data_IF_943366220939
#
_entry.id   IF_943366220939
#
_cell.length_a   1.000
_cell.length_b   1.000
_cell.length_c   1.000
_cell.angle_alpha   90.00
_cell.angle_beta   90.00
_cell.angle_gamma   90.00
#
_symmetry.space_group_name_H-M   'P 1'
#
loop_
_entity.id
_entity.type
_entity.pdbx_description
1 polymer ?
#
# COMPACT_ATOMS: atom_id res chain seq x y z
N UNK A 1 -1.43 -8.56 6.75
CA UNK A 1 0.16 -8.43 7.06
C UNK A 1 0.94 -9.10 8.08
N UNK A 2 0.57 -9.19 9.26
CA UNK A 2 1.08 -9.58 10.10
C UNK A 2 2.05 -10.74 10.04
N UNK A 3 1.06 -11.89 9.62
CA UNK A 3 1.40 -13.80 9.77
C UNK A 3 2.35 -13.42 8.80
N UNK A 4 1.96 -12.95 7.20
CA UNK A 4 2.85 -13.34 6.09
C UNK A 4 4.07 -12.28 6.51
N UNK A 5 4.44 -11.27 7.07
CA UNK A 5 5.32 -10.35 7.66
C UNK A 5 6.25 -11.31 8.64
N UNK A 6 5.41 -11.99 9.58
CA UNK A 6 5.94 -12.77 10.25
C UNK A 6 7.07 -13.56 10.01
N UNK A 7 6.15 -14.46 8.60
CA UNK A 7 6.97 -15.86 8.06
C UNK A 7 8.28 -15.25 6.78
N UNK A 8 8.06 -14.37 6.48
CA UNK A 8 9.73 -13.47 5.66
C UNK A 8 11.06 -13.88 5.76
N UNK A 9 11.58 -14.52 5.08
CA UNK A 9 12.78 -15.19 6.03
C UNK A 9 13.17 -15.80 6.42
N UNK A 10 12.10 -16.87 6.77
CA UNK A 10 11.81 -17.94 7.46
C UNK A 10 12.28 -19.15 6.36
N UNK A 11 11.64 -19.30 5.07
CA UNK A 11 11.76 -20.47 4.69
C UNK A 11 10.27 -20.72 4.41
N UNK A 12 9.49 -20.66 5.08
CA UNK A 12 7.86 -21.44 5.23
C UNK A 12 7.03 -21.49 3.92
N UNK A 13 6.60 -22.11 3.76
CA UNK A 13 5.12 -22.06 2.73
C UNK A 13 3.99 -21.40 3.50
N UNK A 14 3.39 -20.12 2.69
CA UNK A 14 2.29 -19.17 2.99
C UNK A 14 1.21 -19.74 2.22
N UNK A 15 0.00 -20.04 2.43
CA UNK A 15 -0.98 -20.03 1.78
C UNK A 15 -2.22 -19.01 2.32
N UNK A 16 -2.68 -18.14 1.28
CA UNK A 16 -3.74 -17.21 1.66
C UNK A 16 -4.68 -17.38 0.76
N UNK A 17 -5.99 -17.43 1.76
CA UNK A 17 -7.05 -17.27 1.43
C UNK A 17 -7.86 -16.08 2.08
N UNK A 18 -8.38 -15.69 1.21
CA UNK A 18 -8.68 -14.27 0.53
C UNK A 18 -10.86 -14.13 1.54
N UNK A 19 -10.60 -14.28 2.56
CA UNK A 19 -11.30 -14.21 3.57
C UNK A 19 -11.39 -12.93 4.56
N UNK A 20 -10.64 -11.82 4.17
CA UNK A 20 -10.72 -9.92 4.16
C UNK A 20 -11.85 -9.17 3.56
N UNK A 21 -12.18 -8.16 3.68
CA UNK A 21 -12.82 -6.72 2.97
C UNK A 21 -12.32 -6.57 1.92
N UNK A 22 -10.59 -6.63 1.57
CA UNK A 22 -10.25 -5.76 0.58
C UNK A 22 -9.73 -6.98 -0.07
N UNK A 23 -8.81 -7.88 0.46
CA UNK A 23 -8.18 -9.06 -0.18
C UNK A 23 -7.19 -8.75 -1.47
N UNK A 24 -6.93 -7.22 -1.35
CA UNK A 24 -5.82 -6.84 -2.29
C UNK A 24 -5.02 -7.88 -2.91
N UNK A 25 -3.80 -8.43 -1.48
CA UNK A 25 -2.77 -9.33 -1.83
C UNK A 25 -3.17 -10.27 -2.32
N UNK A 26 -4.05 -10.82 -2.27
CA UNK A 26 -4.66 -12.21 -2.91
C UNK A 26 -5.12 -11.61 -4.10
N UNK A 27 -5.50 -10.61 -4.46
CA UNK A 27 -5.88 -9.83 -6.17
C UNK A 27 -4.77 -10.02 -6.51
N UNK A 28 -3.54 -9.05 -6.38
CA UNK A 28 -2.35 -9.01 -6.91
C UNK A 28 -1.76 -10.46 -6.70
N UNK A 29 -1.41 -11.00 -6.58
CA UNK A 29 -1.51 -12.84 -7.10
C UNK A 29 -2.22 -13.62 -7.43
N UNK A 30 -3.69 -12.98 -8.33
CA UNK A 30 -4.15 -13.70 -8.85
C UNK A 30 -5.28 -14.88 -8.36
N UNK A 31 -4.95 -14.84 -7.31
CA UNK A 31 -5.91 -16.02 -6.41
C UNK A 31 -7.43 -15.72 -6.47
N UNK A 32 -7.82 -17.30 -6.75
CA UNK A 32 -9.21 -17.30 -7.07
C UNK A 32 -10.19 -17.10 -6.00
N UNK A 33 -11.33 -16.68 -6.47
CA UNK A 33 -12.39 -16.16 -5.71
C UNK A 33 -13.45 -17.34 -5.29
N UNK A 34 -13.24 -18.46 -6.07
CA UNK A 34 -13.85 -19.66 -6.18
C UNK A 34 -12.85 -20.68 -4.94
N UNK A 35 -13.86 -21.38 -4.05
CA UNK A 35 -13.32 -21.74 -2.51
C UNK A 35 -12.78 -23.52 -3.19
N UNK A 36 -12.99 -24.00 -4.43
CA UNK A 36 -12.67 -25.02 -4.77
C UNK A 36 -11.36 -25.11 -5.53
N UNK A 37 -11.24 -24.01 -6.70
CA UNK A 37 -10.32 -23.59 -7.38
C UNK A 37 -8.98 -23.08 -6.13
N UNK A 38 -9.41 -22.58 -5.48
CA UNK A 38 -8.55 -21.85 -4.44
C UNK A 38 -7.55 -23.48 -3.62
N UNK A 39 -8.29 -24.09 -3.49
CA UNK A 39 -8.14 -25.09 -2.86
C UNK A 39 -7.46 -25.74 -3.97
N UNK A 40 -7.32 -26.03 -4.98
CA UNK A 40 -6.53 -26.67 -6.31
C UNK A 40 -5.43 -26.15 -6.10
N UNK A 41 -4.95 -24.67 -6.21
CA UNK A 41 -3.99 -24.01 -6.18
C UNK A 41 -3.16 -24.21 -5.31
N UNK A 42 -3.46 -24.15 -3.77
CA UNK A 42 -2.96 -24.63 -2.40
C UNK A 42 -2.74 -25.57 -2.37
N UNK A 43 -2.87 -26.84 -3.02
CA UNK A 43 -2.69 -28.21 -2.85
C UNK A 43 -1.59 -28.96 -3.78
N UNK A 44 -1.86 -27.92 -5.15
CA UNK A 44 -0.98 -28.77 -6.03
C UNK A 44 -0.46 -27.88 -7.19
N UNK A 45 -0.63 -25.99 -6.62
CA UNK A 45 0.68 -25.41 -7.35
C UNK A 45 1.90 -25.40 -6.59
N UNK A 46 3.15 -25.66 -7.28
CA UNK A 46 4.80 -25.08 -7.08
C UNK A 46 4.56 -23.75 -6.56
N UNK A 47 5.06 -23.75 -4.67
CA UNK A 47 5.10 -22.38 -4.30
C UNK A 47 6.25 -21.52 -5.45
N UNK A 48 5.68 -20.53 -5.67
CA UNK A 48 6.63 -19.18 -5.90
C UNK A 48 7.22 -18.45 -4.65
N UNK A 49 8.39 -17.48 -4.93
CA UNK A 49 9.20 -16.23 -4.48
C UNK A 49 7.88 -15.01 -4.43
N UNK A 50 7.51 -14.13 -3.37
CA UNK A 50 7.42 -13.02 -3.69
C UNK A 50 7.93 -12.30 -2.82
N UNK A 51 7.95 -10.87 -3.10
CA UNK A 51 8.92 -9.81 -2.62
C UNK A 51 7.89 -9.57 -1.03
N UNK A 52 8.48 -8.79 -0.04
CA UNK A 52 8.12 -8.33 1.09
C UNK A 52 8.84 -7.39 1.43
N UNK A 53 7.72 -5.86 2.08
CA UNK A 53 8.74 -4.88 2.58
C UNK A 53 8.46 -5.35 3.78
N UNK A 54 10.50 -4.42 4.35
CA UNK A 54 11.09 -4.12 5.58
C UNK A 54 10.21 -2.76 5.80
N UNK A 55 10.10 -2.03 7.03
CA UNK A 55 9.50 -1.50 7.33
C UNK A 55 10.01 -0.54 8.46
N UNK A 56 10.66 0.71 8.39
CA UNK A 56 11.54 0.89 9.60
C UNK A 56 11.03 2.61 9.99
N UNK A 57 11.05 2.28 10.80
CA UNK A 57 10.61 4.17 11.88
C UNK A 57 11.14 4.29 13.40
N UNK A 58 10.73 5.53 13.88
CA UNK A 58 11.59 5.65 15.06
C UNK A 58 10.03 4.97 16.30
N UNK A 59 8.61 4.63 15.23
CA UNK A 59 8.17 3.51 16.65
C UNK A 59 7.98 2.21 15.86
N UNK A 60 8.66 2.17 15.01
CA UNK A 60 8.35 0.37 14.72
C UNK A 60 9.49 0.43 14.06
N UNK A 61 10.92 0.05 15.11
CA UNK A 61 12.30 -0.61 14.27
C UNK A 61 12.53 -1.38 13.58
N UNK A 62 11.60 -2.63 13.20
CA UNK A 62 11.17 -3.45 12.20
C UNK A 62 10.17 -4.00 12.71
N UNK A 63 9.49 -3.93 10.91
CA UNK A 63 8.30 -4.81 10.69
C UNK A 63 8.28 -4.81 9.43
N UNK A 64 7.42 -6.06 9.14
CA UNK A 64 7.80 -6.38 7.48
C UNK A 64 6.11 -6.74 7.20
N UNK A 65 5.99 -6.14 6.08
CA UNK A 65 4.61 -5.88 5.11
C UNK A 65 4.23 -6.68 3.72
N UNK A 66 3.40 -6.93 2.92
CA UNK A 66 3.53 -7.44 2.13
C UNK A 66 3.06 -6.35 1.32
N UNK A 67 1.98 -5.80 1.16
CA UNK A 67 1.05 -4.80 -0.08
C UNK A 67 1.73 -3.39 -0.28
N UNK A 68 2.01 -2.24 0.75
CA UNK A 68 2.30 -1.12 0.64
C UNK A 68 2.36 -0.47 1.85
N UNK A 69 3.48 0.62 1.84
CA UNK A 69 3.56 1.51 3.03
C UNK A 69 2.66 3.10 2.27
N UNK A 70 2.33 3.67 2.67
CA UNK A 70 1.64 4.82 2.16
C UNK A 70 1.67 5.85 3.83
N UNK A 71 1.34 7.06 3.19
CA UNK A 71 1.51 8.36 4.25
C UNK A 71 1.28 9.21 3.12
N UNK A 72 0.24 9.86 3.93
CA UNK A 72 -0.48 11.41 4.04
C UNK A 72 -2.08 11.25 4.20
N UNK A 73 -3.23 11.78 2.85
CA UNK A 73 -4.39 11.69 3.26
C UNK A 73 -4.85 10.24 2.92
N UNK A 74 -4.45 9.02 2.41
CA UNK A 74 -4.79 8.06 2.76
C UNK A 74 -4.33 7.01 4.04
N UNK A 75 -3.42 7.47 4.49
CA UNK A 75 -3.55 7.35 6.11
C UNK A 75 -3.97 7.65 7.25
N UNK A 76 -4.38 9.03 6.71
CA UNK A 76 -5.45 9.76 7.67
C UNK A 76 -7.15 8.98 7.34
N UNK A 77 -7.49 9.14 6.27
CA UNK A 77 -8.60 8.36 5.69
C UNK A 77 -8.75 7.04 6.62
N UNK A 78 -8.30 6.41 6.50
CA UNK A 78 -7.53 5.00 6.72
C UNK A 78 -8.00 5.27 8.49
N UNK A 79 -6.90 5.74 9.19
CA UNK A 79 -7.18 6.44 10.94
C UNK A 79 -8.89 6.43 10.95
N UNK A 80 -9.03 7.36 10.36
CA UNK A 80 -10.72 7.55 10.56
C UNK A 80 -11.43 6.86 10.48
N UNK A 81 -11.50 6.06 9.33
CA UNK A 81 -12.34 4.70 9.01
C UNK A 81 -12.13 3.75 10.46
N UNK A 82 -10.75 3.57 10.85
CA UNK A 82 -10.86 2.43 11.81
C UNK A 82 -11.00 2.89 13.33
N UNK A 83 -11.68 4.46 13.49
CA UNK A 83 -11.96 4.91 14.92
C UNK A 83 -13.11 5.31 14.29
N UNK A 84 -13.72 4.61 13.60
CA UNK A 84 -15.09 5.30 13.38
C UNK A 84 -16.24 3.94 13.97
N UNK A 85 -16.64 4.42 14.86
CA UNK A 85 -17.64 3.33 16.07
C UNK A 85 -19.10 3.33 15.75
N UNK A 86 -19.77 4.28 15.06
CA UNK A 86 -21.05 4.25 14.78
C UNK A 86 -21.41 3.68 12.78
N UNK A 87 -20.18 3.96 11.97
CA UNK A 87 -20.16 3.23 11.10
C UNK A 87 -19.57 1.96 10.61
N UNK A 88 -20.41 1.33 10.07
CA UNK A 88 -19.74 0.02 10.03
C UNK A 88 -19.59 -0.49 8.13
N UNK A 89 -18.53 -1.22 8.07
CA UNK A 89 -18.24 -1.55 6.63
C UNK A 89 -17.90 -0.32 6.01
N UNK A 90 -18.47 -0.74 4.52
CA UNK A 90 -18.41 0.60 3.17
C UNK A 90 -18.01 2.06 3.24
N UNK A 91 -19.31 2.22 4.30
CA UNK A 91 -19.34 3.86 4.67
C UNK A 91 -18.63 4.33 5.46
N UNK A 92 -17.86 3.64 6.48
CA UNK A 92 -17.16 4.44 6.98
C UNK A 92 -15.92 4.72 6.27
N UNK A 93 -15.59 4.08 5.82
CA UNK A 93 -13.97 4.08 4.62
C UNK A 93 -14.86 5.34 3.59
N UNK A 94 -15.77 5.38 3.06
CA UNK A 94 -16.00 6.68 2.52
C UNK A 94 -16.46 7.92 3.34
N UNK A 95 -17.08 7.85 3.87
CA UNK A 95 -16.90 8.48 5.63
C UNK A 95 -15.77 9.60 6.15
N UNK A 96 -14.62 8.47 6.34
CA UNK A 96 -13.81 8.69 6.67
C UNK A 96 -12.72 9.22 5.40
N UNK A 97 -12.39 8.67 4.18
CA UNK A 97 -11.88 9.35 3.14
C UNK A 97 -12.31 10.69 2.90
N UNK A 98 -13.80 11.06 2.53
CA UNK A 98 -14.44 12.55 2.67
C UNK A 98 -14.02 13.34 3.51
N UNK A 99 -13.97 12.93 4.57
CA UNK A 99 -13.07 14.00 5.69
C UNK A 99 -11.89 14.27 5.54
N UNK A 100 -11.24 13.40 5.45
CA UNK A 100 -9.97 13.59 4.83
C UNK A 100 -9.39 14.28 4.21
N UNK A 101 -10.10 14.40 2.69
CA UNK A 101 -9.94 14.99 1.83
C UNK A 101 -10.12 16.61 1.78
N UNK A 102 -11.70 16.42 3.03
CA UNK A 102 -12.19 17.54 3.50
C UNK A 102 -10.90 18.84 4.26
N UNK A 103 -10.55 18.05 5.15
CA UNK A 103 -9.66 18.69 5.98
C UNK A 103 -8.13 18.63 5.47
N UNK A 104 -7.67 17.92 4.76
CA UNK A 104 -6.16 17.78 4.20
C UNK A 104 -5.63 18.88 3.84
N UNK A 105 -4.73 19.46 3.92
CA UNK A 105 -3.75 20.27 3.53
C UNK A 105 -2.21 19.28 2.84
N UNK A 106 -2.20 20.13 1.42
CA UNK A 106 -0.75 19.44 1.20
C UNK A 106 0.28 19.66 1.96
N UNK A 107 1.24 18.98 2.08
CA UNK A 107 2.33 18.56 2.94
C UNK A 107 3.52 19.03 2.20
N UNK A 108 5.04 19.20 2.38
CA UNK A 108 5.97 19.05 1.44
C UNK A 108 6.81 17.56 1.92
N UNK A 109 6.79 16.55 0.52
CA UNK A 109 7.58 15.51 1.42
C UNK A 109 8.84 15.68 0.88
N UNK A 110 9.82 15.16 1.64
CA UNK A 110 10.77 14.47 0.89
C UNK A 110 11.29 13.18 0.79
N UNK A 111 10.92 12.62 -0.30
CA UNK A 111 11.05 11.09 -0.82
C UNK A 111 12.48 10.80 -1.38
N UNK A 112 13.32 10.03 -1.08
CA UNK A 112 14.24 9.57 -1.27
C UNK A 112 14.08 7.99 -2.01
N UNK A 113 14.35 7.78 -2.64
CA UNK A 113 14.88 6.60 -3.78
C UNK A 113 15.99 6.31 -4.27
N UNK A 114 16.38 4.74 -3.81
CA UNK A 114 17.78 4.62 -3.71
C UNK A 114 19.08 5.46 -3.74
N UNK A 115 18.59 6.31 -3.13
CA UNK A 115 19.81 7.62 -2.18
C UNK A 115 19.46 8.72 -3.34
N UNK A 116 18.19 9.02 -4.27
CA UNK A 116 17.81 9.74 -4.74
C UNK A 116 16.66 10.65 -4.43
N UNK A 117 17.17 11.83 -3.74
CA UNK A 117 15.99 12.73 -3.38
C UNK A 117 15.10 13.46 -4.18
N UNK A 118 13.94 13.66 -4.12
CA UNK A 118 13.02 14.12 -4.73
C UNK A 118 12.04 14.88 -3.81
N UNK A 119 11.73 15.84 -3.84
CA UNK A 119 10.99 16.74 -3.07
C UNK A 119 9.10 16.79 -4.16
N UNK A 120 8.85 16.76 -3.12
CA UNK A 120 6.90 16.30 -3.47
C UNK A 120 6.08 17.22 -2.77
N UNK A 121 5.39 18.16 -2.99
CA UNK A 121 4.44 18.62 -2.69
C UNK A 121 3.14 18.18 -3.07
N UNK A 122 2.30 17.36 -2.27
CA UNK A 122 1.27 17.22 -2.46
C UNK A 122 0.20 16.14 -1.59
N UNK A 123 -0.40 15.26 -1.47
CA UNK A 123 -1.51 14.67 -0.97
C UNK A 123 -1.11 13.65 -0.23
N UNK A 124 -0.54 12.31 -1.02
CA UNK A 124 -0.04 11.29 -0.18
C UNK A 124 1.00 10.68 -1.00
N UNK A 125 1.90 10.02 -0.88
CA UNK A 125 3.23 8.95 -1.18
C UNK A 125 2.93 7.39 -0.88
N UNK A 126 3.31 6.85 -1.71
CA UNK A 126 3.11 5.15 -1.65
C UNK A 126 3.76 4.43 -2.27
N UNK A 127 4.55 4.02 -1.47
CA UNK A 127 5.78 3.22 -1.92
C UNK A 127 4.71 1.52 -1.82
N UNK A 128 4.53 0.94 -2.99
CA UNK A 128 4.03 -0.37 -3.15
C UNK A 128 4.49 -1.03 -3.55
N UNK A 129 4.58 -2.59 -3.37
CA UNK A 129 4.82 -4.33 -3.92
C UNK A 129 4.15 -4.73 -4.25
N UNK A 130 2.40 -4.36 -4.47
CA UNK A 130 1.37 -4.83 -5.58
C UNK A 130 0.50 -3.86 -5.84
N UNK A 131 0.19 -4.00 -6.82
CA UNK A 131 -0.81 -2.92 -7.28
C UNK A 131 -2.14 -2.58 -7.26
N UNK A 132 -2.61 -3.27 -6.19
CA UNK A 132 -3.80 -3.18 -5.52
C UNK A 132 -3.71 -2.59 -3.59
N UNK A 133 -4.12 -1.80 -3.85
CA UNK A 133 -4.91 -1.30 -1.69
C UNK A 133 -6.07 -0.62 -1.85
N UNK A 134 -6.95 -0.40 -0.74
CA UNK A 134 -8.15 -0.25 -0.11
C UNK A 134 -9.04 -0.61 -0.58
N UNK A 135 -9.25 -2.00 -0.44
CA UNK A 135 -10.48 -2.92 -1.26
C UNK A 135 -10.45 -2.60 -2.97
N UNK A 136 -9.36 -3.09 -3.89
CA UNK A 136 -9.44 -3.43 -4.79
C UNK A 136 -9.25 -1.84 -5.42
N UNK A 137 -8.33 -1.01 -5.53
CA UNK A 137 -8.18 0.14 -6.15
C UNK A 137 -7.10 -0.22 -6.36
N UNK A 138 -6.67 0.20 -7.93
CA UNK A 138 -4.34 -0.30 -8.65
C UNK A 138 -4.67 1.30 -8.20
N UNK A 139 -3.49 1.22 -7.15
CA UNK A 139 -2.76 2.47 -6.79
C UNK A 139 -1.26 2.56 -7.57
N UNK A 140 -0.81 1.18 -7.65
CA UNK A 140 0.20 1.57 -9.00
C UNK A 140 0.54 -0.08 -9.81
N UNK A 141 -0.82 0.26 -10.56
CA UNK A 141 -0.96 -0.66 -11.71
C UNK A 141 0.16 -1.43 -12.25
N UNK A 142 1.50 -0.85 -12.48
CA UNK A 142 2.53 -1.73 -12.63
C UNK A 142 3.48 -2.50 -11.73
N UNK A 143 3.24 -2.63 -10.74
CA UNK A 143 4.04 -3.05 -9.71
C UNK A 143 3.76 -4.61 -9.22
N UNK A 144 4.67 -5.30 -9.54
CA UNK A 144 4.84 -7.05 -9.25
C UNK A 144 5.44 -7.12 -7.77
N UNK A 145 4.77 -8.14 -7.05
CA UNK A 145 5.03 -9.10 -5.87
C UNK A 145 6.37 -9.75 -6.04
N UNK A 146 7.13 -9.82 -7.34
CA UNK A 146 7.91 -10.65 -7.73
C UNK A 146 9.61 -10.11 -8.36
N UNK A 147 9.47 -8.66 -8.74
CA UNK A 147 10.55 -7.87 -9.68
C UNK A 147 11.61 -7.12 -8.67
N UNK A 148 11.57 -7.50 -7.24
CA UNK A 148 12.91 -6.73 -6.45
C UNK A 148 12.39 -5.17 -6.29
N UNK A 149 11.59 -4.73 -6.61
CA UNK A 149 11.07 -3.15 -6.62
C UNK A 149 9.61 -2.90 -5.88
N UNK A 150 10.44 -1.98 -5.41
CA UNK A 150 9.17 -1.12 -4.93
C UNK A 150 8.13 0.09 -6.09
N UNK A 151 7.03 0.08 -6.72
CA UNK A 151 6.70 1.65 -7.13
C UNK A 151 5.91 2.43 -6.54
N UNK A 152 7.01 3.93 -6.78
CA UNK A 152 6.83 4.91 -5.70
C UNK A 152 5.58 5.87 -6.29
N UNK A 153 4.73 5.90 -5.31
CA UNK A 153 3.34 6.76 -6.35
C UNK A 153 3.22 8.08 -5.78
N UNK A 154 3.45 9.32 -6.13
CA UNK A 154 3.54 10.30 -5.60
C UNK A 154 2.13 11.52 -6.20
N UNK A 155 1.42 11.71 -5.63
CA UNK A 155 -0.14 12.61 -5.72
C UNK A 155 0.13 13.88 -5.67
N UNK A 156 0.75 14.73 -6.80
CA UNK A 156 0.23 16.07 -5.89
C UNK A 156 -0.50 16.47 -6.05
N UNK A 157 -0.27 18.13 -4.78
CA UNK A 157 -1.51 19.25 -4.82
C UNK A 157 -2.05 19.31 -5.82
N UNK A 158 -3.46 18.71 -5.53
CA UNK A 158 -4.52 19.48 -6.85
C UNK A 158 -6.11 19.94 -6.42
N UNK A 159 -6.52 20.66 -7.19
CA UNK A 159 -8.00 20.90 -6.83
C UNK A 159 -9.00 19.67 -6.08
N UNK A 160 -9.64 19.90 -4.99
CA UNK A 160 -10.31 18.89 -4.30
C UNK A 160 -11.40 18.29 -5.40
N UNK A 161 -11.96 18.82 -6.26
CA UNK A 161 -12.74 18.22 -7.17
C UNK A 161 -12.09 17.48 -7.85
N UNK A 162 -10.48 17.09 -8.44
CA UNK A 162 -9.98 15.76 -8.42
C UNK A 162 -9.91 14.85 -8.15
N UNK A 163 -10.40 14.94 -6.58
CA UNK A 163 -10.12 13.65 -5.88
C UNK A 163 -11.32 12.60 -6.49
N UNK A 164 -12.47 13.37 -6.83
CA UNK A 164 -13.44 12.07 -7.16
C UNK A 164 -12.93 11.53 -8.52
N UNK A 165 -12.44 12.45 -9.53
CA UNK A 165 -11.85 11.63 -10.91
C UNK A 165 -10.90 10.77 -10.22
N UNK A 166 -9.92 11.18 -9.55
CA UNK A 166 -8.56 10.17 -8.96
C UNK A 166 -9.16 9.03 -8.55
N UNK A 167 -10.16 8.92 -7.72
CA UNK A 167 -10.59 7.94 -7.20
C UNK A 167 -11.75 6.41 -7.77
N UNK A 168 -12.28 7.38 -8.90
CA UNK A 168 -12.73 6.28 -10.47
C UNK A 168 -11.75 6.04 -11.00
N UNK A 169 -10.45 7.06 -11.37
CA UNK A 169 -9.25 5.95 -12.16
C UNK A 169 -8.41 5.08 -11.11
N UNK A 170 -8.63 5.40 -10.12
CA UNK A 170 -7.97 4.53 -9.60
C UNK A 170 -8.48 2.87 -9.53
N UNK A 171 -9.59 2.66 -10.10
CA UNK A 171 -10.54 1.23 -10.41
C UNK A 171 -9.61 0.70 -11.41
N UNK A 172 -9.13 1.45 -12.42
CA UNK A 172 -8.69 0.88 -13.73
C UNK A 172 -6.98 1.43 -13.92
N UNK A 173 -6.52 1.98 -12.51
CA UNK A 173 -5.16 2.20 -12.84
C UNK A 173 -5.08 3.24 -13.78
N UNK A 174 -6.18 4.05 -14.11
CA UNK A 174 -6.06 5.20 -15.62
C UNK A 174 -5.31 6.94 -14.57
N UNK A 175 -4.87 6.50 -13.47
CA UNK A 175 -4.25 8.26 -12.36
C UNK A 175 -3.37 7.96 -12.70
N UNK A 176 -2.62 7.16 -13.15
CA UNK A 176 -0.86 7.13 -13.27
C UNK A 176 -0.74 8.27 -14.25
N UNK A 177 -1.29 7.97 -15.71
CA UNK A 177 -0.96 8.81 -16.99
C UNK A 177 -1.50 10.32 -16.86
N UNK A 178 -2.03 10.96 -15.55
CA UNK A 178 -2.17 11.54 -15.13
C UNK A 178 -1.11 13.22 -14.75
N UNK A 179 -0.80 14.13 -15.04
CA UNK A 179 0.27 14.88 -14.76
C UNK A 179 0.62 15.57 -12.66
N UNK A 180 -0.43 15.48 -13.00
CA UNK A 180 -0.55 15.36 -11.04
C UNK A 180 -0.02 14.09 -10.72
N UNK A 181 0.13 12.90 -10.79
CA UNK A 181 0.90 11.48 -10.48
C UNK A 181 1.99 11.22 -11.27
N UNK A 182 2.80 10.92 -10.52
CA UNK A 182 4.25 10.17 -11.09
C UNK A 182 4.54 9.06 -10.20
N UNK A 183 4.88 8.28 -10.92
CA UNK A 183 5.40 7.13 -10.33
C UNK A 183 7.04 6.90 -10.66
N UNK A 184 7.84 6.49 -9.28
CA UNK A 184 9.34 6.11 -9.34
C UNK A 184 9.18 4.93 -9.40
N UNK A 185 10.64 4.32 -8.96
CA UNK A 185 10.27 2.53 -8.40
C UNK A 185 12.07 2.63 -8.10
N UNK A 186 12.28 1.86 -7.26
CA UNK A 186 13.50 1.56 -6.34
C UNK A 186 13.38 0.33 -5.65
N UNK A 187 14.15 0.22 -4.64
CA UNK A 187 14.49 -0.73 -3.65
C UNK A 187 14.43 -0.38 -2.21
N UNK A 188 14.87 0.70 -2.15
CA UNK A 188 14.51 1.70 -0.45
C UNK A 188 14.00 2.61 -0.83
N UNK A 189 13.21 2.93 0.01
CA UNK A 189 12.31 4.51 -0.12
C UNK A 189 12.28 5.13 1.29
N UNK A 190 12.64 6.27 1.76
CA UNK A 190 12.90 7.07 2.49
C UNK A 190 11.61 7.86 2.54
N UNK A 191 10.87 8.06 3.52
CA UNK A 191 10.21 9.63 3.20
C UNK A 191 9.89 10.44 4.29
N UNK A 192 10.18 11.52 4.88
CA UNK A 192 9.84 12.66 5.71
C UNK A 192 9.43 13.48 4.70
N UNK A 193 8.38 14.67 6.21
CA UNK A 193 7.89 15.66 5.57
C UNK A 193 7.94 16.97 6.24
N UNK A 194 7.79 17.72 5.68
CA UNK A 194 7.70 19.12 6.19
C UNK A 194 7.00 19.37 7.94
N UNK A 195 6.05 18.73 8.13
CA UNK A 195 5.30 18.52 9.75
C UNK A 195 5.27 16.84 9.70
N UNK A 196 4.47 16.85 10.77
CA UNK A 196 4.11 15.76 11.69
C UNK A 196 3.03 14.56 10.51
N UNK A 197 2.68 14.04 9.83
CA UNK A 197 2.11 13.28 8.94
C UNK A 197 2.06 11.75 8.94
N UNK A 198 0.68 10.99 9.09
CA UNK A 198 0.37 9.94 9.69
C UNK A 198 0.88 9.20 8.30
N UNK A 199 1.78 7.88 8.82
CA UNK A 199 1.68 6.85 7.37
C UNK A 199 0.99 5.31 8.34
N UNK A 200 0.86 4.41 6.95
CA UNK A 200 0.52 3.51 7.41
C UNK A 200 0.68 2.44 6.67
N UNK A 201 0.83 0.93 7.00
CA UNK A 201 1.01 -0.24 6.19
C UNK A 201 0.06 -1.25 6.30
N UNK A 202 -0.06 -2.18 5.19
CA UNK A 202 -1.05 -2.90 5.13
C UNK A 202 -2.24 -2.71 5.59
N UNK A 203 -3.16 -1.64 5.74
CA UNK A 203 -4.18 -1.18 6.23
C UNK A 203 -3.70 -0.93 7.90
N UNK A 204 -3.18 -1.11 8.47
CA UNK A 204 -2.59 -0.33 9.77
C UNK A 204 -1.91 1.07 9.75
N UNK A 205 -2.17 1.77 11.01
CA UNK A 205 -2.28 3.33 11.45
C UNK A 205 -1.70 3.17 12.63
N UNK A 206 -0.53 3.78 12.93
CA UNK A 206 -0.61 4.00 14.29
C UNK A 206 1.25 4.47 14.51
N UNK A 207 1.82 5.50 13.08
CA UNK A 207 2.79 5.89 13.12
C UNK A 207 2.63 7.29 12.28
N UNK A 208 3.57 7.80 12.43
CA UNK A 208 4.23 9.20 11.88
C UNK A 208 5.36 9.04 10.81
N UNK A 209 6.21 10.01 10.19
CA UNK A 209 6.59 10.29 9.50
C UNK A 209 8.07 10.57 10.28
N UNK A 210 8.91 10.56 9.95
CA UNK A 210 9.88 9.73 8.67
C UNK A 210 9.98 8.27 8.76
N UNK A 211 9.61 7.45 7.58
CA UNK A 211 9.63 6.32 7.94
C UNK A 211 10.38 5.37 6.53
N UNK A 212 11.41 4.47 6.86
CA UNK A 212 11.83 4.08 5.11
C UNK A 212 10.80 2.48 5.31
N UNK A 213 10.96 2.43 3.95
CA UNK A 213 10.37 0.81 3.65
C UNK A 213 11.83 0.61 2.41
N UNK A 214 11.90 -1.16 2.85
CA UNK A 214 12.91 -1.39 1.86
C UNK A 214 12.52 -2.66 1.55
N UNK A 215 12.56 -3.14 -0.16
CA UNK A 215 12.55 -4.31 -0.41
C UNK A 215 13.21 -5.60 0.36
N UNK A 216 12.58 -6.43 0.48
CA UNK A 216 13.37 -7.84 0.32
C UNK A 216 12.63 -8.60 -0.41
N UNK A 217 13.66 -9.02 -1.73
CA UNK A 217 13.44 -10.22 -2.32
C UNK A 217 13.23 -11.32 -2.62
N UNK A 218 11.97 -11.94 -2.75
CA UNK A 218 11.89 -13.28 -2.79
C UNK A 218 11.81 -13.49 -1.17
N UNK A 219 11.35 -13.16 -0.31
CA UNK A 219 11.55 -13.35 1.12
C UNK A 219 10.30 -14.09 1.93
N UNK A 220 9.49 -14.43 1.01
CA UNK A 220 8.35 -15.35 1.49
C UNK A 220 8.00 -16.24 -0.18
N UNK A 221 7.83 -17.67 0.78
CA UNK A 221 7.43 -18.18 -1.01
C UNK A 221 5.85 -18.67 -0.30
N UNK A 222 5.35 -18.17 -1.38
CA UNK A 222 3.43 -18.28 -1.71
C UNK A 222 2.74 -19.52 -2.26
N UNK A 223 2.21 -20.08 -1.75
CA UNK A 223 0.95 -21.22 -2.74
C UNK A 223 0.24 -20.51 -3.25
N UNK A 224 0.38 -20.06 -4.58
CA UNK A 224 -0.24 -19.01 -5.72
C UNK A 224 -0.55 -19.60 -6.88
#
# INVERSE_FOLDING_TARGET
GGIGGALSGTGALFGLVPAGRGNDFARALGLPADPDELARVLLHHAPRPVDTIEVESAVHPRTVVLGSVYAGVDALANRHANHARLLRGAASYYAGGLRAVATWRAATYRVTVDGEEHTHRGYTVVAANSAYYGSGRMIAPGARVDDGLLDVVLIRAAPRRLFFTLMNELRTGGHVDRPEVRVLRGREISVAADREIPYGADGEVDAVLPVTARVLPGALSMLC
#
